data_IF_573266166393
#
_entry.id   IF_573266166393
#
_cell.length_a   1.000
_cell.length_b   1.000
_cell.length_c   1.000
_cell.angle_alpha   90.00
_cell.angle_beta   90.00
_cell.angle_gamma   90.00
#
_symmetry.space_group_name_H-M   'P 1'
#
loop_
_entity.id
_entity.type
_entity.pdbx_description
1 polymer ?
#
# COMPACT_ATOMS: atom_id res chain seq x y z
N UNK A 1 7.82 1.07 1.91
CA UNK A 1 7.50 0.82 0.93
C UNK A 1 9.21 1.05 0.39
N UNK A 2 9.59 1.91 0.37
CA UNK A 2 10.94 2.37 -0.53
C UNK A 2 12.28 1.82 0.05
N UNK A 3 12.06 1.87 1.46
CA UNK A 3 13.57 0.54 2.08
C UNK A 3 13.29 -0.62 1.43
N UNK A 4 12.47 -1.17 1.05
CA UNK A 4 12.63 -2.71 0.70
C UNK A 4 13.13 -2.34 -0.88
N UNK A 5 12.12 -1.45 -1.88
CA UNK A 5 12.81 -1.47 -3.46
C UNK A 5 14.45 -0.81 -3.00
N UNK A 6 15.13 0.04 -2.47
CA UNK A 6 16.14 0.29 -1.94
C UNK A 6 17.05 -1.16 -1.82
N UNK A 7 16.68 -1.58 -0.36
CA UNK A 7 17.54 -2.91 -0.12
C UNK A 7 17.15 -3.60 -1.34
N UNK A 8 15.95 -4.13 -2.05
CA UNK A 8 16.19 -5.28 -3.31
C UNK A 8 17.01 -4.72 -4.15
N UNK A 9 17.12 -3.46 -4.62
CA UNK A 9 17.72 -2.78 -5.78
C UNK A 9 19.31 -2.95 -5.66
N UNK A 10 20.08 -2.49 -4.35
CA UNK A 10 21.19 -3.00 -3.69
C UNK A 10 21.83 -4.62 -3.76
N UNK A 11 20.43 -5.20 -3.77
CA UNK A 11 20.78 -6.91 -2.92
C UNK A 11 21.27 -7.21 -4.49
N UNK A 12 20.17 -6.94 -5.68
CA UNK A 12 20.57 -7.15 -6.97
C UNK A 12 21.44 -6.13 -8.34
N UNK A 13 22.57 -5.74 -7.52
CA UNK A 13 23.33 -4.41 -8.23
C UNK A 13 22.81 -3.93 -8.80
N UNK A 14 21.75 -3.19 -8.68
CA UNK A 14 20.95 -1.96 -9.44
C UNK A 14 21.08 -0.57 -8.66
N UNK A 15 22.22 -0.22 -8.92
CA UNK A 15 22.82 0.98 -8.33
C UNK A 15 22.45 2.41 -9.00
N UNK A 16 21.85 2.38 -10.86
CA UNK A 16 21.28 3.37 -11.49
C UNK A 16 20.04 3.19 -12.03
N UNK A 17 19.29 3.63 -11.13
CA UNK A 17 17.34 3.30 -11.38
C UNK A 17 16.99 4.35 -12.39
N UNK A 18 15.95 4.33 -13.04
CA UNK A 18 14.79 5.03 -13.51
C UNK A 18 13.81 5.35 -12.95
N UNK A 19 12.60 6.02 -13.21
CA UNK A 19 11.25 5.80 -11.99
C UNK A 19 10.27 6.73 -13.04
N UNK A 20 9.22 5.74 -13.03
CA UNK A 20 8.33 6.68 -13.49
C UNK A 20 7.14 6.69 -12.51
N UNK A 21 6.29 7.65 -12.83
CA UNK A 21 5.03 7.99 -11.41
C UNK A 21 4.48 9.00 -12.55
N UNK A 22 3.36 8.79 -11.62
CA UNK A 22 2.30 10.28 -11.61
C UNK A 22 2.67 11.66 -10.50
N UNK A 23 2.02 12.31 -11.06
CA UNK A 23 2.51 13.83 -10.41
C UNK A 23 2.11 13.62 -9.31
N UNK A 24 1.02 13.44 -8.62
CA UNK A 24 0.21 12.92 -7.82
C UNK A 24 1.12 12.20 -6.58
N UNK A 25 1.86 10.80 -7.37
CA UNK A 25 2.95 10.23 -6.22
C UNK A 25 4.34 10.88 -5.80
N UNK A 26 4.73 12.44 -7.36
CA UNK A 26 5.77 12.84 -7.04
C UNK A 26 5.85 13.73 -5.88
N UNK A 27 4.55 14.42 -5.92
CA UNK A 27 3.92 15.72 -4.55
C UNK A 27 3.77 15.50 -3.14
N UNK A 28 3.81 13.92 -3.03
CA UNK A 28 3.65 13.96 -1.69
C UNK A 28 5.16 14.72 -0.69
N UNK A 29 4.73 15.09 0.46
CA UNK A 29 5.55 15.51 1.42
C UNK A 29 7.01 13.89 1.84
N UNK A 30 6.42 13.27 1.50
CA UNK A 30 7.35 11.57 1.13
C UNK A 30 6.96 11.01 0.40
N UNK A 31 6.97 11.54 -0.95
CA UNK A 31 6.89 11.35 -2.47
C UNK A 31 8.63 10.63 -2.82
N UNK A 32 8.39 10.01 -3.84
CA UNK A 32 8.86 8.81 -4.26
C UNK A 32 10.47 9.31 -4.04
N UNK A 33 10.91 9.06 -2.66
CA UNK A 33 12.18 9.38 -2.05
C UNK A 33 13.09 8.34 -1.85
N UNK A 34 14.03 7.57 -2.60
CA UNK A 34 14.89 6.70 -1.90
C UNK A 34 15.97 7.00 -1.26
N UNK A 35 15.91 5.58 0.09
CA UNK A 35 17.34 6.33 1.21
C UNK A 35 18.69 6.65 0.65
N UNK A 36 19.34 7.81 1.31
CA UNK A 36 20.90 7.75 1.07
C UNK A 36 21.42 7.22 1.52
N UNK A 37 21.26 6.11 2.37
CA UNK A 37 21.74 5.06 3.17
C UNK A 37 22.10 3.74 2.23
N UNK A 38 21.37 4.03 1.10
CA UNK A 38 21.66 2.99 -0.34
C UNK A 38 22.26 3.53 -1.37
N UNK A 39 23.10 2.71 -1.46
CA UNK A 39 23.49 2.77 -3.00
C UNK A 39 23.53 2.74 -4.67
N UNK A 40 22.21 3.88 -4.03
CA UNK A 40 20.95 3.91 -5.31
C UNK A 40 21.33 5.42 -6.06
N UNK A 41 21.27 6.00 -7.38
CA UNK A 41 21.09 6.61 -8.13
C UNK A 41 19.77 7.05 -8.95
N UNK A 42 19.32 7.77 -8.75
CA UNK A 42 18.22 7.57 -9.84
C UNK A 42 18.75 8.68 -10.89
N UNK A 43 18.50 8.08 -12.37
CA UNK A 43 19.33 8.89 -13.58
C UNK A 43 18.16 9.32 -14.25
N UNK A 44 16.95 9.34 -13.99
CA UNK A 44 15.58 9.84 -14.80
C UNK A 44 14.31 9.41 -14.05
N UNK A 45 13.71 10.92 -13.94
CA UNK A 45 12.58 10.70 -13.58
C UNK A 45 11.62 11.15 -14.26
N UNK A 46 10.90 9.86 -15.05
CA UNK A 46 9.78 10.44 -15.81
C UNK A 46 8.39 10.45 -15.13
N UNK A 47 7.76 11.39 -15.43
CA UNK A 47 6.32 11.78 -15.29
C UNK A 47 5.37 11.50 -15.80
N UNK A 48 4.30 10.75 -16.11
CA UNK A 48 3.47 10.31 -16.91
C UNK A 48 2.13 10.71 -16.52
N UNK A 49 1.30 10.67 -17.33
CA UNK A 49 0.58 11.83 -17.07
C UNK A 49 -1.13 10.99 -16.36
N UNK A 50 -1.60 11.27 -15.59
CA UNK A 50 -2.52 10.54 -14.85
C UNK A 50 -4.21 10.82 -16.01
N UNK A 51 -4.52 9.97 -16.27
CA UNK A 51 -5.87 10.72 -17.31
C UNK A 51 -6.22 9.29 -17.34
N UNK A 52 -7.47 9.42 -17.23
CA UNK A 52 -8.83 8.58 -17.41
C UNK A 52 -8.85 8.16 -18.85
N UNK A 53 -8.75 8.76 -20.18
CA UNK A 53 -8.32 8.05 -21.36
C UNK A 53 -7.77 7.06 -21.77
N UNK A 54 -7.91 5.92 -22.43
CA UNK A 54 -6.83 4.93 -22.92
C UNK A 54 -6.01 5.33 -23.50
N UNK A 55 -4.76 4.62 -23.06
CA UNK A 55 -3.32 5.31 -23.46
C UNK A 55 -3.67 4.87 -25.33
N UNK A 56 -2.89 5.60 -25.71
CA UNK A 56 -2.16 5.60 -27.43
C UNK A 56 -1.10 4.91 -27.39
N UNK A 57 -0.76 4.21 -27.99
CA UNK A 57 0.72 3.01 -28.24
C UNK A 57 1.98 3.93 -28.17
N UNK A 58 2.24 4.95 -29.32
CA UNK A 58 2.56 6.24 -29.23
C UNK A 58 2.63 7.01 -28.23
N UNK A 59 2.11 7.14 -27.21
CA UNK A 59 2.55 7.49 -25.75
C UNK A 59 3.80 6.95 -24.83
N UNK A 60 3.50 5.77 -24.78
CA UNK A 60 4.20 4.02 -23.97
C UNK A 60 5.40 4.38 -24.95
N UNK A 61 5.48 4.38 -26.06
CA UNK A 61 6.53 4.12 -26.96
C UNK A 61 7.25 4.95 -27.00
N UNK A 62 7.36 6.63 -26.79
CA UNK A 62 7.93 7.62 -26.23
C UNK A 62 8.64 8.08 -24.96
N UNK A 63 7.77 6.99 -24.51
CA UNK A 63 8.40 6.97 -22.83
C UNK A 63 9.42 5.97 -22.96
N UNK A 64 9.49 4.75 -23.71
CA UNK A 64 10.44 3.88 -23.50
C UNK A 64 11.93 4.49 -24.60
N UNK A 65 11.56 5.09 -25.57
CA UNK A 65 12.73 5.91 -26.34
C UNK A 65 13.21 6.91 -25.42
N UNK A 66 12.91 7.73 -24.15
CA UNK A 66 13.18 8.45 -23.25
C UNK A 66 13.44 7.58 -22.46
N UNK A 67 13.58 6.54 -21.36
CA UNK A 67 14.54 5.50 -20.98
C UNK A 67 15.28 5.20 -21.57
N UNK A 68 15.42 4.69 -22.61
CA UNK A 68 16.53 3.88 -23.52
C UNK A 68 17.69 4.76 -24.11
N UNK A 69 17.94 6.19 -23.62
CA UNK A 69 18.55 7.20 -23.75
C UNK A 69 19.75 7.42 -22.37
N UNK A 70 19.73 6.67 -21.41
CA UNK A 70 20.15 6.32 -20.26
C UNK A 70 20.72 4.74 -20.48
N UNK A 71 21.68 4.34 -21.15
CA UNK A 71 22.16 2.90 -21.34
C UNK A 71 22.69 2.48 -19.94
N UNK A 72 22.78 3.17 -19.27
CA UNK A 72 23.81 2.99 -18.00
C UNK A 72 22.57 2.25 -16.77
N UNK A 73 21.15 2.78 -17.02
CA UNK A 73 19.93 2.93 -16.15
C UNK A 73 19.34 1.83 -16.53
N UNK A 74 19.66 0.71 -16.04
CA UNK A 74 18.67 -0.92 -16.34
C UNK A 74 17.67 -1.02 -15.55
N UNK A 75 17.41 -0.34 -14.73
CA UNK A 75 15.99 -0.89 -14.01
C UNK A 75 15.28 0.38 -13.72
N UNK A 76 14.24 -0.40 -14.32
CA UNK A 76 12.99 0.99 -14.28
C UNK A 76 11.78 0.75 -13.00
N UNK A 77 11.51 1.58 -12.22
CA UNK A 77 10.50 1.37 -11.17
C UNK A 77 9.53 2.42 -11.35
N UNK A 78 7.90 1.36 -11.04
CA UNK A 78 6.92 1.91 -12.01
C UNK A 78 6.16 2.05 -10.92
N UNK A 79 5.76 3.37 -10.73
CA UNK A 79 4.54 3.78 -9.44
C UNK A 79 3.24 4.16 -10.55
N UNK A 80 2.87 3.47 -10.81
CA UNK A 80 1.38 4.28 -12.10
C UNK A 80 0.62 3.08 -12.57
N UNK A 81 -0.42 3.28 -12.81
CA UNK A 81 -1.69 2.06 -12.74
C UNK A 81 -1.17 0.52 -13.57
N UNK A 82 -2.01 -0.46 -13.25
CA UNK A 82 -1.37 -1.42 -14.12
C UNK A 82 -1.40 -1.35 -15.43
N UNK A 83 -2.42 -0.39 -16.19
CA UNK A 83 -2.79 -0.67 -17.49
C UNK A 83 -2.02 0.24 -18.08
N UNK A 84 -1.35 1.39 -17.39
CA UNK A 84 -0.35 1.73 -18.30
C UNK A 84 0.94 1.36 -18.14
N UNK A 85 1.13 0.64 -16.83
CA UNK A 85 2.28 -0.55 -16.74
C UNK A 85 2.34 -1.91 -17.92
N UNK A 86 0.78 -2.20 -18.47
CA UNK A 86 0.87 -2.94 -19.85
C UNK A 86 1.49 -2.31 -20.66
N UNK A 87 1.20 -1.18 -21.26
CA UNK A 87 1.49 -0.52 -22.04
C UNK A 87 2.88 0.08 -22.43
N UNK A 88 3.09 -0.07 -21.38
CA UNK A 88 4.53 0.29 -21.35
C UNK A 88 5.45 -0.93 -21.86
N UNK A 89 5.41 -2.26 -20.61
CA UNK A 89 6.16 -3.18 -21.20
C UNK A 89 5.92 -3.87 -22.39
N UNK A 90 4.83 -3.29 -23.26
CA UNK A 90 4.40 -4.01 -24.42
C UNK A 90 5.77 -3.38 -25.62
N UNK A 91 5.47 -1.59 -25.38
CA UNK A 91 5.85 -1.03 -25.94
C UNK A 91 7.85 -1.70 -26.10
N UNK A 92 7.97 -1.99 -24.54
CA UNK A 92 9.78 -2.07 -24.62
C UNK A 92 9.74 -3.17 -24.71
N UNK A 93 8.89 -4.39 -24.56
CA UNK A 93 9.36 -5.62 -25.32
C UNK A 93 9.42 -5.70 -26.85
N UNK A 94 8.70 -5.05 -27.48
CA UNK A 94 9.11 -4.52 -29.15
C UNK A 94 9.86 -4.06 -29.62
N UNK A 95 10.25 -3.00 -28.57
CA UNK A 95 11.90 -1.74 -28.90
C UNK A 95 13.04 -3.09 -28.36
N UNK A 96 12.72 -3.39 -27.80
CA UNK A 96 14.38 -4.01 -27.08
C UNK A 96 14.00 -4.93 -25.59
N UNK A 97 13.36 -6.00 -26.04
CA UNK A 97 12.71 -7.15 -25.38
C UNK A 97 14.07 -7.22 -24.49
N UNK A 98 14.34 -7.45 -22.85
CA UNK A 98 14.41 -8.22 -21.76
C UNK A 98 15.42 -7.11 -21.73
N UNK A 99 15.25 -6.38 -21.83
CA UNK A 99 16.67 -5.13 -21.79
C UNK A 99 16.62 -4.56 -20.13
N UNK A 100 15.36 -3.98 -19.77
CA UNK A 100 15.01 -3.35 -18.37
C UNK A 100 14.88 -4.40 -17.21
N UNK A 101 14.93 -4.19 -16.29
CA UNK A 101 14.90 -5.42 -15.28
C UNK A 101 13.31 -3.88 -14.45
N UNK A 102 12.36 -4.32 -14.73
CA UNK A 102 10.80 -3.61 -14.31
C UNK A 102 10.97 -3.97 -12.52
N UNK A 103 10.77 -2.73 -12.10
CA UNK A 103 10.19 -3.04 -10.45
C UNK A 103 8.32 -2.13 -9.86
N UNK A 104 7.81 -3.26 -10.19
CA UNK A 104 6.36 -2.78 -9.69
C UNK A 104 6.27 -2.83 -8.38
N UNK A 105 5.40 -2.25 -8.04
CA UNK A 105 4.80 -1.63 -6.96
C UNK A 105 2.99 -1.96 -6.66
N UNK A 106 2.72 -2.76 -5.42
CA UNK A 106 1.19 -3.05 -5.28
C UNK A 106 0.99 -4.01 -6.80
N UNK A 107 0.85 -4.55 -7.46
CA UNK A 107 0.54 -5.06 -8.65
C UNK A 107 -0.55 -6.24 -7.79
N UNK A 108 -1.64 -6.59 -8.12
CA UNK A 108 -2.06 -7.35 -7.88
C UNK A 108 -2.41 -8.95 -8.93
N UNK A 109 -2.63 -10.31 -8.40
CA UNK A 109 -2.22 -11.50 -9.16
C UNK A 109 -3.53 -11.20 -10.32
N UNK A 110 -4.72 -11.00 -9.87
CA UNK A 110 -5.56 -10.68 -10.70
C UNK A 110 -5.17 -10.21 -12.01
N UNK A 111 -4.68 -8.71 -12.21
CA UNK A 111 -4.30 -7.91 -12.98
C UNK A 111 -2.62 -8.51 -14.12
N UNK A 112 -2.41 -9.85 -13.45
CA UNK A 112 -1.06 -10.30 -13.78
C UNK A 112 -1.43 -11.45 -15.12
N UNK A 113 -3.16 -12.31 -14.64
CA UNK A 113 -3.88 -13.25 -15.09
C UNK A 113 -4.33 -12.34 -16.59
N UNK A 114 -5.15 -11.27 -16.31
CA UNK A 114 -5.93 -10.56 -17.10
C UNK A 114 -4.88 -10.01 -18.42
N UNK A 115 -3.78 -9.13 -17.57
CA UNK A 115 -3.26 -7.98 -18.86
C UNK A 115 -2.12 -8.31 -19.23
N UNK A 116 -1.22 -9.29 -18.46
CA UNK A 116 -0.35 -9.43 -18.41
C UNK A 116 0.20 -10.70 -18.89
N UNK A 117 -0.53 -11.33 -19.58
CA UNK A 117 -0.72 -12.56 -20.64
C UNK A 117 0.91 -12.74 -21.52
N UNK A 118 1.11 -11.68 -22.56
CA UNK A 118 1.76 -11.44 -23.33
C UNK A 118 3.25 -10.47 -22.86
N UNK A 119 3.29 -10.24 -21.84
CA UNK A 119 4.37 -9.41 -21.21
C UNK A 119 5.19 -11.14 -20.82
N UNK A 120 6.90 -11.22 -21.65
CA UNK A 120 8.06 -11.73 -21.07
C UNK A 120 9.17 -10.90 -20.54
N UNK A 121 8.91 -9.52 -20.51
CA UNK A 121 9.86 -8.82 -19.49
C UNK A 121 10.20 -9.66 -18.08
N UNK A 122 11.18 -9.14 -17.79
CA UNK A 122 12.06 -9.14 -15.86
C UNK A 122 11.59 -8.34 -15.35
N UNK A 123 10.06 -9.06 -14.59
CA UNK A 123 9.76 -8.25 -13.28
C UNK A 123 9.91 -9.08 -12.47
N UNK A 124 10.18 -7.69 -11.43
CA UNK A 124 9.99 -7.92 -10.10
C UNK A 124 8.71 -7.07 -9.14
N UNK A 125 7.99 -7.82 -8.74
CA UNK A 125 6.75 -7.36 -8.20
C UNK A 125 7.40 -7.60 -6.90
N UNK A 126 6.84 -5.93 -5.90
CA UNK A 126 6.60 -5.87 -4.29
C UNK A 126 5.77 -5.63 -3.97
N UNK A 127 5.05 -6.20 -2.82
CA UNK A 127 3.63 -5.97 -2.29
C UNK A 127 3.72 -6.20 -0.97
N UNK A 128 2.88 -5.31 -0.49
CA UNK A 128 2.40 -5.20 1.05
C UNK A 128 1.94 -6.58 1.26
N UNK A 129 2.13 -7.47 1.91
CA UNK A 129 0.94 -8.39 2.36
C UNK A 129 -0.24 -7.73 2.93
N UNK A 130 -1.59 -8.08 2.61
CA UNK A 130 -2.28 -7.67 3.24
C UNK A 130 -2.75 -7.78 4.23
N UNK A 131 -2.22 -6.38 4.78
CA UNK A 131 -2.06 -6.71 7.21
C UNK A 131 -3.71 -6.27 7.29
N UNK A 132 -4.68 -6.63 5.90
CA UNK A 132 -5.90 -5.78 6.80
C UNK A 132 -6.15 -6.67 7.86
N UNK A 133 -6.33 -6.29 9.12
CA UNK A 133 -7.71 -6.30 10.62
C UNK A 133 -8.11 -6.50 10.25
N UNK A 134 -8.42 -7.87 10.55
CA UNK A 134 -10.06 -8.42 10.40
C UNK A 134 -11.10 -7.68 10.86
N UNK A 135 -11.97 -6.82 9.67
CA UNK A 135 -12.90 -5.87 10.07
C UNK A 135 -14.05 -6.33 10.04
N UNK A 136 -14.26 -7.80 9.87
CA UNK A 136 -15.48 -8.29 9.94
C UNK A 136 -16.16 -8.07 10.81
N UNK A 137 -16.12 -7.87 12.56
CA UNK A 137 -16.95 -7.62 13.35
C UNK A 137 -17.24 -5.97 13.34
N UNK A 138 -16.34 -5.12 13.39
CA UNK A 138 -16.22 -3.71 12.95
C UNK A 138 -17.41 -3.28 12.07
N UNK A 139 -17.19 -4.44 11.22
CA UNK A 139 -18.20 -4.08 9.89
C UNK A 139 -19.57 -4.53 10.41
N UNK A 140 -19.63 -6.04 10.95
CA UNK A 140 -21.22 -6.77 10.95
C UNK A 140 -21.74 -6.13 12.33
N UNK A 141 -21.07 -5.64 13.10
CA UNK A 141 -21.30 -5.56 14.71
C UNK A 141 -21.08 -4.00 15.24
N UNK A 142 -20.45 -3.26 14.46
CA UNK A 142 -20.92 -1.92 14.83
C UNK A 142 -21.35 -1.32 13.41
N UNK A 143 -20.58 -1.13 12.28
CA UNK A 143 -20.81 0.21 11.10
C UNK A 143 -22.14 -0.64 10.45
N UNK A 144 -22.56 -1.66 10.05
CA UNK A 144 -23.71 -2.29 9.13
C UNK A 144 -24.93 -2.23 10.29
N UNK A 145 -24.96 -1.97 11.78
CA UNK A 145 -26.01 -1.21 12.58
C UNK A 145 -26.41 0.45 12.75
N UNK A 146 -25.79 0.51 12.09
CA UNK A 146 -25.77 2.21 12.34
C UNK A 146 -26.51 2.73 11.38
N UNK A 147 -27.41 3.56 11.92
CA UNK A 147 -28.66 4.13 11.01
C UNK A 147 -28.30 6.01 11.00
N UNK A 148 -29.24 6.73 10.43
CA UNK A 148 -29.63 8.34 10.84
C UNK A 148 -30.03 8.59 12.11
N UNK A 149 -31.22 7.48 12.37
CA UNK A 149 -31.33 7.73 13.93
C UNK A 149 -30.83 7.38 15.32
N UNK A 150 -30.02 6.01 15.11
CA UNK A 150 -29.51 5.57 16.06
C UNK A 150 -27.49 6.26 16.42
N UNK A 151 -27.14 7.06 14.84
CA UNK A 151 -26.02 7.19 15.30
C UNK A 151 -26.20 8.87 15.53
N UNK A 152 -26.75 9.68 16.61
CA UNK A 152 -26.38 10.78 16.43
C UNK A 152 -25.32 11.54 17.09
N UNK A 153 -24.22 10.20 17.42
CA UNK A 153 -22.98 11.25 17.87
C UNK A 153 -22.11 11.95 16.74
N UNK A 154 -22.63 11.18 15.44
CA UNK A 154 -21.67 11.61 14.51
C UNK A 154 -22.54 12.22 13.74
N UNK A 155 -22.18 14.14 13.59
CA UNK A 155 -23.06 15.11 13.01
C UNK A 155 -23.24 15.32 11.93
N UNK A 156 -21.91 14.23 10.62
CA UNK A 156 -21.98 14.45 9.80
C UNK A 156 -22.65 13.17 9.25
N UNK A 157 -23.30 12.13 9.96
CA UNK A 157 -23.89 10.88 9.60
C UNK A 157 -25.25 10.76 8.70
N UNK A 158 -26.11 12.29 8.91
CA UNK A 158 -27.07 11.96 7.94
C UNK A 158 -26.82 12.79 7.09
N UNK A 159 -25.75 13.26 6.41
CA UNK A 159 -25.13 14.00 4.90
C UNK A 159 -24.64 12.88 4.56
N UNK A 160 -23.79 12.22 4.96
CA UNK A 160 -22.94 11.16 4.36
C UNK A 160 -23.85 9.66 4.04
N UNK A 161 -24.95 9.80 4.65
CA UNK A 161 -25.94 8.43 4.32
C UNK A 161 -26.90 9.18 3.14
N UNK A 162 -27.19 10.15 3.36
CA UNK A 162 -27.83 11.03 1.90
C UNK A 162 -27.44 10.86 0.79
N UNK A 163 -25.97 11.27 1.01
CA UNK A 163 -24.82 11.16 -0.52
C UNK A 163 -24.41 9.78 -0.53
N UNK A 164 -24.34 8.58 0.02
CA UNK A 164 -23.98 7.70 -0.44
C UNK A 164 -24.71 6.56 -1.13
N UNK A 165 -26.00 6.90 -0.80
CA UNK A 165 -27.53 6.13 -1.39
C UNK A 165 -28.24 7.78 -2.61
N UNK A 166 -27.92 8.58 -2.64
CA UNK A 166 -28.06 9.52 -3.51
C UNK A 166 -29.65 9.65 -3.14
N UNK A 167 -29.88 9.72 -1.90
CA UNK A 167 -31.31 10.05 -1.20
C UNK A 167 -31.82 11.33 -0.41
N UNK A 168 -32.68 11.43 -0.05
CA UNK A 168 -33.46 12.63 0.80
C UNK A 168 -33.98 11.62 2.20
N UNK A 169 -33.12 12.44 3.14
CA UNK A 169 -34.19 11.51 4.43
C UNK A 169 -35.38 12.36 5.05
N UNK A 170 -35.20 13.68 4.69
CA UNK A 170 -36.28 14.75 4.64
C UNK A 170 -37.17 14.87 3.25
N UNK A 171 -38.20 16.55 3.01
CA UNK A 171 -38.69 16.22 2.24
C UNK A 171 -37.71 16.65 0.72
N UNK A 172 -36.97 15.97 -0.25
CA UNK A 172 -36.57 15.45 -0.68
C UNK A 172 -36.20 16.91 -1.86
N UNK A 173 -35.13 17.83 -1.19
CA UNK A 173 -34.61 18.92 -1.70
C UNK A 173 -33.25 18.64 -2.46
N UNK A 174 -32.50 17.65 -2.35
CA UNK A 174 -30.97 17.62 -2.64
C UNK A 174 -31.10 16.28 -3.87
N UNK A 175 -31.77 15.68 -3.90
CA UNK A 175 -31.56 14.63 -4.56
C UNK A 175 -33.18 14.03 -4.96
N UNK A 176 -33.78 14.75 -4.91
CA UNK A 176 -35.59 14.65 -5.67
C UNK A 176 -36.22 13.20 -5.22
N UNK A 177 -35.55 12.43 -4.14
CA UNK A 177 -36.17 11.20 -3.77
C UNK A 177 -36.01 10.90 -2.48
N UNK A 178 -37.09 10.20 -1.87
CA UNK A 178 -37.15 9.59 -0.30
C UNK A 178 -36.34 8.62 -0.22
N UNK A 179 -35.54 8.56 1.29
CA UNK A 179 -34.71 7.40 1.04
C UNK A 179 -35.71 6.14 1.43
N UNK A 180 -35.41 5.22 0.72
CA UNK A 180 -36.47 3.83 0.87
C UNK A 180 -35.98 3.08 2.18
N UNK A 181 -36.91 2.81 2.79
CA UNK A 181 -36.79 1.79 4.25
C UNK A 181 -36.22 0.91 3.86
N UNK A 182 -35.77 0.22 2.67
CA UNK A 182 -35.28 -1.09 2.11
C UNK A 182 -33.70 -0.77 2.44
N UNK A 183 -32.89 0.85 2.28
CA UNK A 183 -31.90 1.08 2.66
C UNK A 183 -31.48 0.54 4.15
N UNK A 184 -32.32 0.66 5.08
CA UNK A 184 -31.90 0.35 6.72
C UNK A 184 -31.59 -0.95 6.66
N UNK A 185 -31.74 -2.15 5.44
CA UNK A 185 -31.55 -3.39 5.67
C UNK A 185 -30.15 -3.77 4.49
N UNK A 186 -29.70 -2.40 4.13
CA UNK A 186 -28.48 -2.99 2.91
C UNK A 186 -27.17 -2.27 3.93
N UNK A 187 -25.96 -3.34 3.38
CA UNK A 187 -24.85 -3.00 4.52
C UNK A 187 -23.88 -1.87 4.14
N UNK A 188 -23.96 -0.81 5.49
CA UNK A 188 -23.43 0.26 5.22
C UNK A 188 -21.67 -0.01 4.80
N UNK A 189 -21.07 -1.08 5.33
CA UNK A 189 -19.38 -1.70 5.19
C UNK A 189 -19.69 -2.00 3.16
N UNK A 190 -20.35 -2.59 2.76
CA UNK A 190 -20.02 -2.37 1.56
C UNK A 190 -20.05 -1.58 0.50
N UNK A 191 -21.11 -0.33 1.04
CA UNK A 191 -21.41 0.84 0.29
C UNK A 191 -20.05 2.11 0.56
N UNK A 192 -19.39 1.89 1.62
CA UNK A 192 -18.40 2.54 1.59
C UNK A 192 -17.21 1.90 1.10
N UNK A 193 -17.03 1.08 0.96
CA UNK A 193 -15.94 0.06 0.49
C UNK A 193 -14.49 0.68 1.08
N UNK A 194 -13.63 -0.01 0.99
CA UNK A 194 -12.17 0.14 1.67
C UNK A 194 -12.00 -0.24 3.15
N UNK A 195 -11.93 -1.57 3.62
CA UNK A 195 -11.76 -2.47 4.63
C UNK A 195 -9.99 -1.98 4.85
N UNK A 196 -9.26 -1.41 3.98
CA UNK A 196 -8.02 -1.58 4.20
C UNK A 196 -7.35 -0.24 5.10
N UNK A 197 -7.79 0.66 4.94
CA UNK A 197 -7.94 1.83 5.48
C UNK A 197 -8.48 1.91 6.76
N UNK A 198 -9.69 1.18 7.07
CA UNK A 198 -10.55 1.42 8.20
C UNK A 198 -9.51 0.44 8.97
N UNK A 199 -9.25 -0.77 8.53
CA UNK A 199 -8.14 -1.82 9.52
C UNK A 199 -6.75 -1.08 10.26
N UNK A 200 -5.76 -0.20 9.17
CA UNK A 200 -4.67 1.01 9.57
C UNK A 200 -5.27 1.99 10.84
N UNK A 201 -5.96 2.20 11.22
CA UNK A 201 -7.01 3.22 11.33
C UNK A 201 -7.58 2.13 12.78
N UNK A 202 -7.73 1.07 12.74
CA UNK A 202 -8.28 0.44 14.18
C UNK A 202 -6.87 -0.18 14.34
N UNK A 203 -6.16 -0.42 13.89
CA UNK A 203 -4.39 -0.46 14.53
C UNK A 203 -4.00 0.49 15.27
N UNK A 204 -4.08 1.60 14.13
CA UNK A 204 -3.69 2.89 15.43
C UNK A 204 -3.94 2.82 16.97
N UNK A 205 -5.10 3.01 16.57
CA UNK A 205 -6.13 3.06 18.15
C UNK A 205 -5.84 2.08 19.11
N UNK A 206 -5.77 0.78 18.82
CA UNK A 206 -5.01 -0.78 19.52
C UNK A 206 -3.56 0.10 19.83
N UNK A 207 -2.69 0.08 19.15
CA UNK A 207 -1.27 0.78 19.71
C UNK A 207 -1.17 2.14 20.62
N UNK A 208 -2.17 2.73 20.71
CA UNK A 208 -2.28 3.87 21.19
C UNK A 208 -2.50 3.26 22.96
N UNK A 209 -3.98 2.36 22.63
CA UNK A 209 -4.42 1.97 23.56
C UNK A 209 -3.81 0.93 24.54
N UNK A 210 -2.75 0.02 23.76
CA UNK A 210 -2.14 -0.92 24.68
C UNK A 210 -1.11 0.06 25.14
N UNK A 211 -0.11 0.98 24.19
CA UNK A 211 0.78 1.70 24.66
C UNK A 211 0.28 2.49 26.49
N UNK A 212 -1.16 3.30 25.86
CA UNK A 212 -1.67 3.51 27.85
C UNK A 212 -1.93 2.77 28.68
N UNK A 213 -2.16 1.31 28.37
CA UNK A 213 -2.22 0.48 28.89
C UNK A 213 -1.30 0.19 30.20
N UNK A 214 -0.06 -0.43 29.27
CA UNK A 214 1.72 -0.73 29.54
C UNK A 214 2.20 0.87 30.38
N UNK A 215 1.87 2.16 29.90
CA UNK A 215 2.54 2.96 30.82
C UNK A 215 1.55 3.25 32.00
N UNK A 216 0.23 3.24 32.18
CA UNK A 216 -0.67 2.91 33.42
C UNK A 216 -0.05 1.74 34.43
N UNK A 217 0.19 0.62 33.79
CA UNK A 217 0.68 -0.67 34.67
C UNK A 217 1.81 -0.35 35.24
N UNK A 218 2.74 0.29 34.52
CA UNK A 218 4.32 0.64 34.99
C UNK A 218 4.07 1.76 36.22
N UNK A 219 3.64 2.83 35.96
CA UNK A 219 3.72 4.49 37.00
C UNK A 219 2.27 4.40 37.65
N UNK A 220 1.24 3.56 37.40
CA UNK A 220 0.16 3.69 38.37
C UNK A 220 0.07 2.23 39.17
N UNK A 221 -0.69 3.06 40.20
CA UNK A 221 -1.33 1.35 41.18
C UNK A 221 -2.44 1.05 41.01
N UNK A 222 -2.97 -0.55 40.81
CA UNK A 222 -3.63 -1.81 40.06
C UNK A 222 -5.35 -0.66 40.17
N UNK A 223 -5.92 0.42 41.78
CA UNK A 223 -6.58 0.58 42.20
C UNK A 223 -6.95 2.34 41.33
N UNK A 224 -5.71 2.52 41.20
CA UNK A 224 -5.48 4.34 40.55
C UNK A 224 -5.85 3.91 38.75
N UNK A 225 -6.78 5.12 38.73
CA UNK A 225 -7.47 5.62 37.61
C UNK A 225 -6.05 6.10 36.77
N UNK A 226 -6.29 6.87 35.92
CA UNK A 226 -5.07 8.07 35.17
C UNK A 226 -4.30 8.81 36.36
N UNK A 227 -3.41 8.28 36.77
CA UNK A 227 -2.21 8.66 37.87
C UNK A 227 -1.80 9.93 37.53
N UNK A 228 -1.37 10.66 38.61
CA UNK A 228 -0.37 11.89 38.24
C UNK A 228 0.97 11.54 37.45
N UNK A 229 1.64 10.94 37.56
CA UNK A 229 2.57 10.54 36.82
C UNK A 229 2.22 9.93 35.40
N UNK A 230 1.48 9.66 34.99
CA UNK A 230 1.09 8.94 33.78
C UNK A 230 0.73 10.82 33.14
N UNK A 231 -0.04 11.47 33.62
CA UNK A 231 -0.87 12.73 33.49
C UNK A 231 0.61 14.05 33.04
N UNK A 232 1.66 13.39 33.80
CA UNK A 232 2.63 14.46 33.57
C UNK A 232 4.06 14.15 32.34
N UNK A 233 3.71 12.36 32.17
CA UNK A 233 4.75 11.75 31.10
C UNK A 233 4.79 12.50 29.95
N UNK A 234 5.94 12.71 29.43
CA UNK A 234 6.17 13.94 28.48
C UNK A 234 6.28 13.11 26.99
N UNK A 235 5.92 13.54 25.49
CA UNK A 235 5.81 12.56 24.76
C UNK A 235 6.88 11.96 24.19
N UNK A 236 7.71 12.44 24.70
CA UNK A 236 8.93 11.66 23.94
C UNK A 236 9.02 10.33 24.98
N UNK A 237 8.92 10.21 25.71
CA UNK A 237 9.13 9.06 26.90
C UNK A 237 8.06 8.19 26.49
N UNK A 238 6.29 8.78 26.83
CA UNK A 238 5.49 7.94 25.98
C UNK A 238 5.68 7.09 24.74
N UNK A 239 6.22 8.14 23.80
CA UNK A 239 6.70 7.15 22.59
C UNK A 239 7.68 6.21 22.47
N UNK A 240 8.38 6.71 22.71
CA UNK A 240 9.79 5.36 22.87
C UNK A 240 10.05 4.63 24.22
N UNK A 241 9.43 4.27 25.26
CA UNK A 241 9.24 3.38 26.10
C UNK A 241 8.03 2.43 26.05
N UNK A 242 6.87 3.38 25.51
CA UNK A 242 5.63 2.62 25.12
C UNK A 242 4.85 2.56 23.80
N UNK A 243 5.26 3.38 23.03
CA UNK A 243 4.36 3.08 21.76
C UNK A 243 5.14 2.42 21.04
N UNK A 244 6.68 2.09 20.74
CA UNK A 244 7.18 1.93 20.22
C UNK A 244 7.69 0.37 20.24
N UNK A 245 7.08 -0.17 22.00
CA UNK A 245 7.73 -1.60 22.52
C UNK A 245 5.98 -1.65 22.46
N UNK A 246 5.02 -1.76 21.63
CA UNK A 246 3.67 -2.43 21.48
C UNK A 246 3.96 -3.77 20.57
N UNK A 247 3.50 -4.82 21.17
CA UNK A 247 3.41 -6.28 19.98
C UNK A 247 2.14 -6.91 20.23
N UNK A 248 1.66 -7.00 19.43
CA UNK A 248 0.67 -7.90 18.93
C UNK A 248 0.34 -8.54 18.34
N UNK A 249 -0.25 -9.94 18.03
CA UNK A 249 -0.51 -10.50 17.06
C UNK A 249 -1.98 -10.56 16.76
N UNK A 250 -2.32 -10.85 15.37
CA UNK A 250 -3.89 -10.39 15.02
C UNK A 250 -3.83 -12.05 14.28
N UNK A 251 -4.72 -12.25 13.60
CA UNK A 251 -5.59 -13.20 12.66
C UNK A 251 -4.82 -13.50 11.26
N UNK A 252 -4.27 -12.58 11.01
CA UNK A 252 -3.10 -12.26 9.61
C UNK A 252 -1.95 -12.07 10.32
N UNK A 253 -1.61 -10.86 11.17
CA UNK A 253 -0.46 -10.06 11.34
C UNK A 253 0.33 -10.00 12.86
N UNK A 254 1.23 -9.94 12.45
CA UNK A 254 2.27 -9.30 14.35
C UNK A 254 2.22 -7.86 14.10
N UNK A 255 2.01 -7.17 14.96
CA UNK A 255 2.14 -5.49 14.35
C UNK A 255 3.06 -5.32 15.72
N UNK A 256 4.26 -4.87 15.07
CA UNK A 256 5.50 -4.20 15.61
C UNK A 256 5.95 -3.08 15.30
N UNK A 257 7.04 -2.46 16.01
CA UNK A 257 7.77 -1.59 15.38
C UNK A 257 9.35 -2.00 15.30
N UNK A 258 9.67 -1.42 13.87
CA UNK A 258 11.28 -1.24 14.05
C UNK A 258 12.24 -0.34 13.26
N UNK A 259 13.09 0.30 14.06
CA UNK A 259 13.61 1.78 13.62
C UNK A 259 12.35 2.70 13.71
N UNK A 260 11.85 3.26 14.56
CA UNK A 260 10.85 4.22 15.04
C UNK A 260 9.82 3.95 13.96
N UNK A 261 9.36 2.91 13.25
CA UNK A 261 8.25 2.77 12.31
C UNK A 261 7.19 1.08 12.72
N UNK A 262 6.23 1.33 12.47
CA UNK A 262 5.58 0.24 11.99
C UNK A 262 5.93 -0.85 11.39
N UNK A 263 6.50 -1.95 11.61
CA UNK A 263 6.93 -3.09 10.94
C UNK A 263 5.86 -3.61 9.67
N UNK A 264 6.29 -3.50 8.83
CA UNK A 264 5.12 -3.98 7.42
C UNK A 264 6.10 -5.16 6.99
N UNK A 265 5.20 -6.18 6.55
CA UNK A 265 5.70 -7.08 5.61
C UNK A 265 5.53 -6.47 4.08
N UNK A 266 6.58 -7.42 3.52
CA UNK A 266 6.40 -7.09 2.24
C UNK A 266 6.83 -8.36 1.25
N UNK A 267 5.86 -9.24 -0.07
CA UNK A 267 6.67 -9.83 0.17
C UNK A 267 7.39 -9.41 -1.84
N UNK A 268 8.42 -10.33 -1.92
CA UNK A 268 9.11 -9.49 -3.43
C UNK A 268 9.21 -10.64 -4.12
N UNK A 269 8.78 -10.68 -5.38
CA UNK A 269 8.50 -11.77 -6.32
C UNK A 269 9.19 -11.60 -7.61
N UNK A 270 9.29 -12.53 -8.20
CA UNK A 270 9.84 -12.51 -9.42
C UNK A 270 8.98 -13.26 -10.61
N UNK A 271 9.05 -12.51 -11.44
CA UNK A 271 8.09 -13.14 -12.56
C UNK A 271 8.97 -13.62 -13.15
N UNK A 272 8.57 -15.25 -13.15
CA UNK A 272 9.01 -16.18 -14.25
C UNK A 272 8.04 -16.93 -14.91
N UNK A 273 8.57 -17.77 -16.00
CA UNK A 273 8.30 -18.53 -16.47
C UNK A 273 8.23 -20.36 -15.78
N UNK A 274 7.16 -20.95 -15.75
CA UNK A 274 7.31 -22.36 -14.82
C UNK A 274 5.99 -23.07 -15.93
N UNK A 275 7.35 -23.99 -16.60
CA UNK A 275 6.33 -24.71 -17.74
C UNK A 275 5.99 -23.80 -18.83
N UNK A 276 4.69 -24.67 -19.25
CA UNK A 276 4.09 -23.82 -20.35
C UNK A 276 3.61 -21.97 -19.91
N UNK A 277 3.35 -21.62 -18.29
CA UNK A 277 3.18 -20.64 -17.94
C UNK A 277 3.82 -19.57 -17.33
N UNK A 278 3.82 -18.74 -17.03
CA UNK A 278 3.92 -17.48 -16.23
C UNK A 278 3.42 -17.04 -14.81
N UNK A 279 4.36 -17.06 -13.85
CA UNK A 279 4.02 -16.63 -12.32
C UNK A 279 4.80 -16.18 -11.71
N UNK A 280 4.19 -15.41 -10.66
CA UNK A 280 5.04 -14.85 -9.57
C UNK A 280 5.56 -15.70 -8.36
N UNK A 281 6.83 -15.39 -8.07
CA UNK A 281 7.33 -16.73 -7.48
C UNK A 281 7.77 -15.96 -6.05
N UNK A 282 7.35 -16.21 -5.19
CA UNK A 282 8.31 -15.25 -3.89
C UNK A 282 9.78 -15.92 -3.86
N UNK A 283 10.29 -14.70 -3.34
CA UNK A 283 12.31 -14.85 -3.80
C UNK A 283 12.52 -13.84 -2.65
N UNK A 284 11.85 -13.32 -1.83
CA UNK A 284 12.16 -12.36 -0.62
C UNK A 284 11.16 -11.74 -0.28
N UNK A 285 11.90 -11.34 1.20
CA UNK A 285 10.62 -10.75 1.76
C UNK A 285 11.51 -9.71 2.97
N UNK A 286 10.37 -8.67 2.76
CA UNK A 286 10.84 -7.40 3.99
C UNK A 286 10.39 -7.46 4.94
N UNK A 287 11.06 -7.34 6.13
CA UNK A 287 10.69 -7.76 7.65
C UNK A 287 11.12 -6.93 8.59
N UNK A 288 10.45 -6.61 9.54
CA UNK A 288 11.16 -5.33 10.46
C UNK A 288 12.68 -4.62 9.76
N UNK A 289 12.76 -3.95 8.88
CA UNK A 289 13.58 -3.29 8.49
C UNK A 289 14.59 -4.01 7.30
N UNK A 290 14.45 -5.36 7.74
CA UNK A 290 16.01 -6.03 7.09
C UNK A 290 14.91 -7.25 5.52
N UNK A 291 15.65 -7.35 4.07
CA UNK A 291 15.67 -8.01 3.44
C UNK A 291 15.85 -9.21 3.77
N UNK A 292 14.80 -9.86 3.42
CA UNK A 292 15.44 -11.42 4.03
C UNK A 292 15.44 -12.91 2.73
N UNK A 293 16.25 -13.13 1.90
CA UNK A 293 16.21 -13.89 0.80
C UNK A 293 15.53 -15.18 1.12
N UNK A 294 15.04 -16.23 0.25
CA UNK A 294 14.81 -17.11 0.02
C UNK A 294 15.32 -18.55 -0.08
N UNK A 295 16.84 -17.93 -0.53
CA UNK A 295 17.80 -19.02 -0.69
C UNK A 295 18.02 -19.29 -2.48
N UNK A 296 17.25 -18.96 -2.84
CA UNK A 296 17.28 -18.63 -4.45
C UNK A 296 17.78 -17.22 -4.75
N UNK A 297 19.26 -17.20 -4.89
CA UNK A 297 19.94 -15.81 -5.35
C UNK A 297 18.81 -15.21 -6.26
N UNK A 298 18.51 -13.96 -5.78
CA UNK A 298 18.16 -12.87 -6.92
C UNK A 298 18.66 -12.66 -8.26
N UNK A 299 19.61 -13.47 -8.62
CA UNK A 299 20.25 -14.22 -9.45
C UNK A 299 19.29 -13.63 -11.29
N UNK A 300 19.71 -12.43 -11.15
CA UNK A 300 18.88 -11.86 -12.77
C UNK A 300 19.35 -12.19 -14.19
N UNK A 301 20.49 -13.54 -13.61
CA UNK A 301 20.88 -13.93 -15.10
C UNK A 301 19.88 -15.00 -15.87
N UNK A 302 19.19 -15.64 -14.74
CA UNK A 302 18.49 -16.45 -15.05
C UNK A 302 17.00 -16.30 -15.25
N UNK A 303 16.29 -14.89 -15.79
CA UNK A 303 14.92 -14.93 -15.50
C UNK A 303 14.90 -14.23 -16.92
N UNK A 304 15.41 -14.94 -18.07
CA UNK A 304 15.13 -15.21 -19.87
C UNK A 304 14.01 -16.38 -19.88
#
# INVERSE_FOLDING_TARGET
MFKAVDSTSEKIGLNFVQIIAYPSAIRLPDGLKLEDKFDICVANTITFNDTEEVRKEEECSRIVDELLTNANAKAVILFIAPSDIECILIAAQEKKKDYFQWIILELQELELQKSFSNINEKLIVIRKESNIYNTTDFCKNHLDKLSPENNTRNPYFTDLWQRIYSCDLNDGIEYGRKCSKDLYQQTLSEAVGDGAHVSELIISFLVYGMALRSAWQQNCKADEKICDKLRKMDASTFFNDFILNVNFKDAANEISFSGKELSINLKIRNFRKVGSQRALIDVAKWYKNTLITFGQDLNISNST
#
